data_IF_384480640953
#
_entry.id   IF_384480640953
#
_cell.length_a   1.000
_cell.length_b   1.000
_cell.length_c   1.000
_cell.angle_alpha   90.00
_cell.angle_beta   90.00
_cell.angle_gamma   90.00
#
_symmetry.space_group_name_H-M   'P 1'
#
loop_
_entity.id
_entity.type
_entity.pdbx_description
1 polymer ?
#
# COMPACT_ATOMS: atom_id res chain seq x y z
N UNK A 1 38.23 38.40 43.65
CA UNK A 1 37.06 38.06 42.23
C UNK A 1 37.73 37.58 41.64
N UNK A 2 38.02 35.99 41.04
CA UNK A 2 38.24 35.44 40.21
C UNK A 2 36.93 35.20 39.30
N UNK A 3 36.77 35.99 37.71
CA UNK A 3 35.61 35.33 36.97
C UNK A 3 36.60 34.05 36.05
N UNK A 4 35.73 33.14 36.33
CA UNK A 4 35.59 32.15 35.38
C UNK A 4 35.13 32.38 33.80
N UNK A 5 35.97 32.19 32.06
CA UNK A 5 34.97 32.32 31.27
C UNK A 5 34.64 31.10 30.98
N UNK A 6 33.38 30.63 30.98
CA UNK A 6 33.53 29.31 30.63
C UNK A 6 33.28 29.65 29.10
N UNK A 7 34.34 28.35 28.20
CA UNK A 7 34.53 28.39 27.08
C UNK A 7 32.83 27.69 26.06
N UNK A 8 31.82 27.48 25.90
CA UNK A 8 31.38 26.37 25.89
C UNK A 8 31.46 26.11 24.12
N UNK A 9 32.56 25.15 23.97
CA UNK A 9 32.23 24.93 22.79
C UNK A 9 31.25 24.13 22.05
N UNK A 10 30.72 24.44 20.72
CA UNK A 10 29.35 23.87 20.00
C UNK A 10 30.00 22.69 19.29
N UNK A 11 29.72 21.74 19.41
CA UNK A 11 29.90 20.62 18.40
C UNK A 11 29.28 20.97 17.37
N UNK A 12 29.17 21.18 16.52
CA UNK A 12 28.47 20.94 15.18
C UNK A 12 28.59 19.82 14.68
N UNK A 13 27.20 18.94 14.17
CA UNK A 13 27.30 17.79 14.42
C UNK A 13 27.32 17.81 12.79
N UNK A 14 29.12 17.44 11.90
CA UNK A 14 29.75 16.83 10.72
C UNK A 14 28.63 16.08 9.99
N UNK A 15 27.82 16.74 9.56
CA UNK A 15 27.03 15.59 8.63
C UNK A 15 27.93 15.52 7.38
N UNK A 16 28.72 13.68 7.41
CA UNK A 16 29.14 13.24 6.96
C UNK A 16 28.34 12.63 5.33
N UNK A 17 28.01 13.96 4.60
CA UNK A 17 27.50 12.75 3.34
C UNK A 17 28.76 12.12 2.72
N UNK A 18 28.64 10.82 2.95
CA UNK A 18 29.67 9.99 2.10
C UNK A 18 29.55 10.21 0.96
N UNK A 19 30.20 10.42 0.20
CA UNK A 19 30.62 10.32 -0.91
C UNK A 19 30.69 9.15 -1.55
N UNK A 20 29.82 8.53 -2.61
CA UNK A 20 29.70 7.29 -3.34
C UNK A 20 31.21 7.07 -3.63
N UNK A 21 31.44 5.65 -3.22
CA UNK A 21 33.07 5.10 -3.77
C UNK A 21 33.02 4.85 -5.35
N UNK A 22 33.90 5.26 -6.01
CA UNK A 22 34.60 5.53 -7.71
C UNK A 22 33.82 4.30 -8.02
N UNK A 23 33.41 2.62 -7.59
CA UNK A 23 33.10 1.84 -7.91
C UNK A 23 31.27 1.41 -7.85
N UNK A 24 30.74 2.10 -6.72
CA UNK A 24 29.26 2.02 -6.75
C UNK A 24 28.90 3.11 -7.48
N UNK A 25 29.69 4.58 -8.14
CA UNK A 25 29.15 5.36 -9.05
C UNK A 25 29.39 4.94 -10.61
N UNK A 26 30.69 4.06 -10.50
CA UNK A 26 30.31 3.33 -11.80
C UNK A 26 29.49 2.80 -12.07
N UNK A 27 28.82 1.58 -10.83
CA UNK A 27 27.60 0.69 -11.17
C UNK A 27 26.59 1.04 -11.12
N UNK A 28 26.37 2.45 -11.02
CA UNK A 28 24.74 3.20 -11.42
C UNK A 28 24.50 3.51 -13.20
N UNK A 29 26.16 3.61 -13.74
CA UNK A 29 26.13 3.85 -14.89
C UNK A 29 26.13 2.31 -15.89
N UNK A 30 27.21 1.53 -15.26
CA UNK A 30 27.73 0.46 -16.31
C UNK A 30 26.74 -0.76 -15.62
N UNK A 31 26.34 -0.96 -14.57
CA UNK A 31 26.10 -2.01 -13.76
C UNK A 31 27.00 -2.72 -12.70
N UNK A 32 26.11 -3.42 -11.98
CA UNK A 32 27.23 -4.38 -10.88
C UNK A 32 26.28 -5.81 -11.16
N UNK A 33 26.94 -7.22 -10.90
CA UNK A 33 26.78 -8.22 -10.55
C UNK A 33 25.27 -8.25 -9.13
N UNK A 34 24.60 -8.48 -9.29
CA UNK A 34 22.88 -8.55 -8.40
C UNK A 34 22.65 -9.77 -8.31
N UNK A 35 22.99 -10.39 -6.56
CA UNK A 35 22.62 -11.44 -6.54
C UNK A 35 21.68 -11.97 -5.14
N UNK A 36 20.07 -12.64 -5.50
CA UNK A 36 19.43 -12.26 -4.28
C UNK A 36 18.55 -14.06 -4.48
N UNK A 37 18.49 -14.65 -3.20
CA UNK A 37 18.36 -15.75 -2.63
C UNK A 37 16.56 -16.01 -2.05
N UNK A 38 15.73 -16.44 -3.00
CA UNK A 38 14.40 -15.86 -2.14
C UNK A 38 14.20 -17.39 -1.89
N UNK A 39 13.13 -17.10 -1.05
CA UNK A 39 12.53 -18.13 -0.57
C UNK A 39 11.08 -17.78 -0.63
N UNK A 40 10.38 -18.84 -1.20
CA UNK A 40 8.73 -18.52 -1.28
C UNK A 40 8.15 -19.59 -0.20
N UNK A 41 7.36 -18.57 0.54
CA UNK A 41 6.28 -19.42 1.63
C UNK A 41 4.49 -18.82 1.73
N UNK A 42 4.16 -19.88 1.89
CA UNK A 42 2.85 -19.51 1.89
C UNK A 42 2.35 -18.37 3.68
N UNK A 43 1.18 -18.05 3.63
CA UNK A 43 1.28 -17.60 4.76
C UNK A 43 0.96 -18.41 6.12
N UNK A 44 0.99 -19.56 5.85
CA UNK A 44 1.41 -20.20 7.18
C UNK A 44 3.12 -20.58 7.19
N UNK A 45 3.67 -20.06 6.52
CA UNK A 45 5.02 -19.93 6.64
C UNK A 45 5.65 -21.42 6.16
N UNK A 46 4.09 -22.36 4.92
CA UNK A 46 5.45 -23.34 4.55
C UNK A 46 5.95 -23.61 3.24
N UNK A 47 6.82 -24.04 3.16
CA UNK A 47 7.66 -23.58 1.35
C UNK A 47 6.38 -24.08 0.17
N UNK A 48 6.57 -23.11 -1.00
CA UNK A 48 5.67 -22.88 -1.66
C UNK A 48 6.93 -23.82 -3.09
N UNK A 49 6.36 -24.45 -3.34
CA UNK A 49 7.30 -25.36 -4.32
C UNK A 49 6.83 -25.66 -6.01
N UNK A 50 7.15 -25.44 -6.90
CA UNK A 50 7.13 -25.25 -8.01
C UNK A 50 6.41 -23.94 -8.36
N UNK A 51 6.57 -22.93 -7.93
CA UNK A 51 5.67 -21.48 -8.13
C UNK A 51 6.90 -20.77 -9.89
N UNK A 52 6.40 -20.51 -10.41
CA UNK A 52 7.27 -19.60 -11.30
C UNK A 52 7.01 -18.09 -11.02
N UNK A 53 8.97 -17.98 -11.03
CA UNK A 53 9.20 -16.23 -10.81
C UNK A 53 9.53 -15.48 -12.15
N UNK A 54 8.99 -14.72 -12.82
CA UNK A 54 9.60 -14.06 -13.58
C UNK A 54 10.56 -12.62 -13.14
N UNK A 55 12.00 -12.66 -13.19
CA UNK A 55 12.64 -12.14 -12.73
C UNK A 55 13.31 -11.27 -13.78
N UNK A 56 13.26 -9.84 -13.32
CA UNK A 56 13.68 -8.38 -14.40
C UNK A 56 14.42 -8.05 -13.78
N UNK A 57 15.61 -7.55 -14.35
CA UNK A 57 16.92 -7.12 -13.98
C UNK A 57 17.18 -5.78 -15.13
N UNK A 58 16.54 -4.65 -14.60
CA UNK A 58 16.61 -3.47 -15.59
C UNK A 58 17.95 -2.55 -15.38
N UNK A 59 17.92 -2.07 -16.65
CA UNK A 59 18.94 -0.91 -17.26
C UNK A 59 18.17 0.23 -17.06
N UNK A 60 19.18 1.63 -16.34
CA UNK A 60 18.55 2.69 -15.81
C UNK A 60 18.64 3.36 -17.65
N UNK A 61 19.69 3.38 -18.25
CA UNK A 61 19.84 3.90 -19.71
C UNK A 61 19.62 3.50 -20.98
N UNK A 62 19.47 1.79 -20.78
CA UNK A 62 19.32 1.37 -22.03
C UNK A 62 18.18 0.17 -21.69
N UNK A 63 16.89 0.42 -22.23
CA UNK A 63 16.36 -0.59 -22.17
C UNK A 63 16.25 -1.64 -22.86
N UNK A 64 17.01 -1.75 -23.96
CA UNK A 64 17.85 -3.19 -24.77
C UNK A 64 18.72 -4.12 -23.79
N UNK A 65 19.15 -3.40 -22.46
CA UNK A 65 19.76 -4.51 -21.43
C UNK A 65 19.18 -4.68 -20.52
N UNK A 66 18.03 -4.26 -20.25
CA UNK A 66 17.07 -5.48 -19.55
C UNK A 66 16.47 -6.64 -20.18
N UNK A 67 16.90 -7.22 -18.84
CA UNK A 67 17.32 -8.73 -18.51
C UNK A 67 15.65 -9.75 -18.03
N UNK A 68 15.19 -10.39 -18.63
CA UNK A 68 14.13 -10.93 -18.05
C UNK A 68 14.39 -12.63 -17.69
N UNK A 69 14.36 -13.12 -17.12
CA UNK A 69 14.71 -14.57 -16.44
C UNK A 69 13.43 -15.19 -15.97
N UNK A 70 13.01 -16.63 -15.57
CA UNK A 70 12.40 -17.07 -15.23
C UNK A 70 13.08 -18.35 -14.18
N UNK A 71 12.17 -18.52 -13.33
CA UNK A 71 13.01 -19.46 -12.19
C UNK A 71 11.80 -20.35 -11.79
N UNK A 72 12.18 -21.64 -11.47
CA UNK A 72 10.92 -22.48 -10.89
C UNK A 72 11.44 -22.66 -9.22
N UNK A 73 10.65 -22.21 -8.15
CA UNK A 73 10.90 -22.79 -6.40
C UNK A 73 11.20 -24.33 -6.38
N UNK A 74 12.46 -24.63 -6.02
CA UNK A 74 12.60 -25.90 -5.17
C UNK A 74 11.61 -26.55 -4.22
N UNK A 75 12.29 -27.77 -3.85
CA UNK A 75 11.49 -27.80 -2.60
C UNK A 75 10.99 -27.72 -1.52
N UNK A 76 12.53 -26.50 -1.13
CA UNK A 76 11.98 -25.77 -0.18
C UNK A 76 11.65 -24.57 -0.34
N UNK A 77 11.14 -24.09 -1.43
CA UNK A 77 10.43 -22.81 -2.04
C UNK A 77 11.70 -21.76 -2.43
N UNK A 78 12.89 -22.23 -3.09
CA UNK A 78 14.20 -21.33 -3.02
C UNK A 78 14.57 -21.21 -4.73
N UNK A 79 14.50 -20.22 -5.27
CA UNK A 79 15.25 -19.83 -6.52
C UNK A 79 16.41 -18.76 -6.28
N UNK A 80 17.35 -18.92 -7.00
CA UNK A 80 18.37 -17.66 -7.19
C UNK A 80 18.40 -16.91 -8.51
N UNK A 81 17.91 -15.47 -8.17
CA UNK A 81 17.81 -14.01 -9.47
C UNK A 81 19.57 -13.55 -9.19
N UNK A 82 20.05 -13.99 -10.49
CA UNK A 82 21.44 -13.30 -10.37
C UNK A 82 21.51 -13.17 -11.96
N UNK A 83 22.26 -11.53 -12.25
CA UNK A 83 22.35 -10.78 -13.04
C UNK A 83 23.10 -9.36 -12.89
N UNK A 84 23.81 -8.95 -14.02
CA UNK A 84 23.88 -7.80 -13.57
C UNK A 84 23.07 -6.50 -13.90
N UNK A 85 22.53 -5.80 -12.75
CA UNK A 85 21.89 -4.59 -13.37
C UNK A 85 22.46 -3.61 -12.69
N UNK A 86 22.38 -1.80 -13.47
CA UNK A 86 22.43 -0.80 -12.42
C UNK A 86 21.04 0.29 -12.10
N UNK A 87 20.06 -0.06 -12.14
CA UNK A 87 18.74 0.22 -11.78
C UNK A 87 18.02 -0.83 -10.52
N UNK A 88 17.64 -1.77 -10.93
CA UNK A 88 16.57 -2.48 -10.26
C UNK A 88 16.49 -3.93 -10.60
N UNK A 89 16.07 -4.90 -9.57
CA UNK A 89 15.84 -6.48 -9.50
C UNK A 89 14.47 -6.37 -9.37
N UNK A 90 13.57 -6.51 -9.46
CA UNK A 90 12.06 -7.31 -9.78
C UNK A 90 11.66 -8.42 -9.67
N UNK A 91 10.97 -9.35 -9.18
CA UNK A 91 10.50 -10.40 -9.39
C UNK A 91 8.99 -10.79 -8.98
N UNK A 92 8.51 -10.97 -10.05
CA UNK A 92 7.16 -11.24 -10.01
C UNK A 92 6.63 -12.92 -9.91
N UNK A 93 5.74 -13.49 -8.74
CA UNK A 93 5.86 -14.97 -8.52
C UNK A 93 4.50 -15.12 -8.84
N UNK A 94 4.05 -16.56 -9.16
CA UNK A 94 3.17 -16.78 -9.76
C UNK A 94 2.68 -18.35 -9.41
N UNK A 95 1.51 -18.60 -8.72
CA UNK A 95 1.55 -20.19 -8.23
C UNK A 95 -0.35 -20.33 -8.31
N UNK A 96 -0.48 -21.24 -9.44
CA UNK A 96 -2.10 -21.72 -9.11
C UNK A 96 -2.55 -22.01 -7.85
N UNK A 97 -3.63 -21.47 -7.39
CA UNK A 97 -4.33 -20.94 -6.30
C UNK A 97 -3.58 -20.76 -5.49
N UNK A 98 -3.03 -19.44 -5.97
CA UNK A 98 -2.35 -18.42 -4.98
C UNK A 98 -2.46 -17.12 -5.86
N UNK A 99 -2.91 -15.86 -4.52
CA UNK A 99 -2.60 -14.49 -5.50
C UNK A 99 -0.80 -14.22 -5.91
N UNK A 100 -0.88 -13.45 -6.86
CA UNK A 100 0.46 -12.85 -6.96
C UNK A 100 1.13 -12.45 -6.30
N UNK A 101 2.69 -12.48 -6.07
CA UNK A 101 3.48 -11.66 -5.15
C UNK A 101 4.67 -11.32 -5.93
N UNK A 102 5.11 -9.97 -5.32
CA UNK A 102 6.24 -9.46 -5.71
C UNK A 102 7.06 -9.09 -5.03
N UNK A 103 8.63 -9.03 -5.50
CA UNK A 103 9.88 -8.17 -4.91
C UNK A 103 10.44 -7.13 -5.52
N UNK A 104 10.55 -6.04 -5.15
CA UNK A 104 11.37 -5.61 -5.85
C UNK A 104 12.75 -4.68 -5.15
N UNK A 105 13.99 -4.68 -5.45
CA UNK A 105 15.22 -4.10 -5.10
C UNK A 105 15.55 -2.92 -6.10
N UNK A 106 15.59 -1.03 -5.35
CA UNK A 106 15.94 -0.22 -5.75
C UNK A 106 17.52 0.37 -5.32
N UNK A 107 18.60 -0.49 -6.41
CA UNK A 107 19.91 -0.44 -6.07
C UNK A 107 20.25 1.16 -5.30
N UNK A 108 20.08 2.42 -6.42
CA UNK A 108 20.34 3.45 -6.28
C UNK A 108 19.65 4.18 -4.99
N UNK A 109 17.94 3.63 -5.34
CA UNK A 109 16.83 4.62 -3.81
C UNK A 109 17.70 3.74 -2.65
N UNK A 110 17.87 2.90 -2.16
CA UNK A 110 18.26 2.07 -0.99
C UNK A 110 19.62 2.31 -0.09
N UNK A 111 20.22 3.34 -1.54
CA UNK A 111 21.35 3.23 -1.66
C UNK A 111 22.83 2.47 -1.05
N UNK A 112 22.27 1.42 -1.81
CA UNK A 112 23.48 0.12 -2.03
C UNK A 112 24.64 0.38 -2.59
N UNK A 113 25.67 0.00 -1.71
CA UNK A 113 26.95 -0.16 -2.49
C UNK A 113 27.81 -1.59 -3.13
N UNK A 114 28.70 -1.03 -3.69
CA UNK A 114 29.51 -1.97 -4.80
C UNK A 114 30.96 -2.22 -4.14
N UNK A 115 30.99 -3.50 -3.92
CA UNK A 115 32.29 -4.29 -3.91
C UNK A 115 32.98 -5.05 -4.69
N UNK A 116 33.66 -5.49 -5.10
CA UNK A 116 34.02 -6.52 -5.97
C UNK A 116 33.03 -6.83 -7.26
N UNK A 117 32.66 -5.57 -7.77
CA UNK A 117 31.73 -5.66 -8.99
C UNK A 117 30.42 -6.49 -8.57
N UNK A 118 30.16 -6.33 -7.41
CA UNK A 118 28.96 -6.84 -6.74
C UNK A 118 28.22 -5.92 -5.91
N UNK A 119 26.74 -5.87 -5.91
CA UNK A 119 25.78 -5.13 -5.14
C UNK A 119 25.87 -5.81 -3.68
N UNK A 120 25.39 -5.09 -3.03
CA UNK A 120 25.89 -5.60 -1.46
C UNK A 120 24.28 -5.31 -0.77
N UNK A 121 24.07 -5.81 -0.20
CA UNK A 121 24.49 -7.45 0.50
C UNK A 121 24.58 -8.26 -0.66
N UNK A 122 25.62 -8.76 -1.00
CA UNK A 122 25.39 -10.11 -2.58
C UNK A 122 24.93 -11.56 -1.85
N UNK A 123 24.17 -11.94 -2.55
CA UNK A 123 23.39 -13.16 -2.06
C UNK A 123 22.41 -13.12 -0.68
N UNK A 124 21.83 -11.78 -0.71
CA UNK A 124 20.99 -11.82 0.27
C UNK A 124 20.16 -12.52 0.39
N UNK A 125 18.97 -13.40 1.69
CA UNK A 125 17.71 -13.58 1.37
C UNK A 125 16.62 -13.03 1.84
N UNK A 126 15.60 -13.51 0.60
CA UNK A 126 14.32 -12.65 0.64
C UNK A 126 12.95 -13.30 0.91
N UNK A 127 12.61 -13.51 1.77
CA UNK A 127 11.50 -14.01 1.76
C UNK A 127 10.52 -13.58 0.98
N UNK A 128 9.61 -14.06 0.15
CA UNK A 128 8.37 -13.67 -0.27
C UNK A 128 6.98 -14.23 0.13
N UNK A 129 6.06 -13.52 0.72
CA UNK A 129 4.87 -14.85 1.01
C UNK A 129 3.87 -14.55 -0.17
N UNK A 130 3.27 -15.96 -0.06
CA UNK A 130 1.85 -16.07 -1.42
C UNK A 130 0.94 -16.38 -0.57
N UNK A 131 -0.50 -15.58 -0.41
CA UNK A 131 -1.36 -16.06 0.01
C UNK A 131 -2.22 -17.04 -1.05
N UNK A 132 -2.86 -18.16 -0.27
CA UNK A 132 -3.66 -19.14 -0.55
C UNK A 132 -4.70 -18.12 -1.56
N UNK A 133 -5.65 -18.57 -2.42
CA UNK A 133 -7.06 -18.45 -2.62
C UNK A 133 -7.99 -19.13 -2.08
N UNK A 134 -8.46 -18.57 -1.26
CA UNK A 134 -9.56 -19.99 -0.28
C UNK A 134 -10.97 -19.79 -0.45
N UNK A 135 -12.15 -18.95 -0.24
CA UNK A 135 -13.23 -18.75 0.21
C UNK A 135 -13.59 -17.64 -0.54
N UNK A 136 -12.90 -16.95 -1.98
CA UNK A 136 -13.40 -15.35 -2.70
C UNK A 136 -14.59 -15.45 -2.56
N UNK A 137 -15.51 -14.26 -2.28
CA UNK A 137 -16.56 -14.04 -2.42
C UNK A 137 -17.19 -12.72 -2.88
N UNK A 138 -18.10 -12.56 -3.83
CA UNK A 138 -18.62 -11.14 -4.55
C UNK A 138 -18.28 -10.08 -3.43
N UNK A 139 -18.04 -9.41 -3.94
CA UNK A 139 -17.47 -8.10 -3.16
C UNK A 139 -18.30 -6.57 -3.97
N UNK A 140 -18.94 -5.94 -3.90
CA UNK A 140 -19.20 -4.54 -4.09
C UNK A 140 -17.75 -4.01 -4.44
N UNK A 141 -16.71 -3.32 -5.41
CA UNK A 141 -16.00 -2.64 -5.57
C UNK A 141 -16.04 -1.35 -6.48
N UNK A 142 -15.49 -0.56 -5.80
CA UNK A 142 -15.33 0.72 -6.10
C UNK A 142 -14.29 0.96 -6.43
N UNK A 143 -13.77 1.77 -7.54
CA UNK A 143 -12.11 1.88 -7.98
C UNK A 143 -12.02 3.37 -7.69
N UNK A 144 -11.73 4.11 -7.09
CA UNK A 144 -11.54 5.50 -6.72
C UNK A 144 -10.81 6.85 -7.74
N UNK A 145 -11.33 6.28 -9.00
CA UNK A 145 -10.48 6.81 -10.47
C UNK A 145 -11.37 8.32 -10.76
N UNK A 146 -12.60 7.99 -9.97
CA UNK A 146 -13.49 9.06 -10.51
C UNK A 146 -13.11 10.25 -8.70
N UNK A 147 -13.13 11.33 -9.50
CA UNK A 147 -12.51 12.39 -8.60
C UNK A 147 -14.23 12.94 -8.53
N UNK A 148 -14.58 13.18 -6.99
CA UNK A 148 -16.07 13.31 -6.23
C UNK A 148 -15.58 14.74 -6.15
N UNK A 149 -16.44 15.46 -6.59
CA UNK A 149 -16.67 16.88 -6.09
C UNK A 149 -16.41 16.91 -4.98
N UNK A 150 -16.14 18.02 -3.92
CA UNK A 150 -16.93 18.38 -2.51
C UNK A 150 -17.61 19.20 -2.82
N UNK A 151 -18.81 18.56 -2.03
CA UNK A 151 -20.31 19.51 -2.51
C UNK A 151 -20.64 20.50 -1.42
N UNK A 152 -19.47 20.32 -0.20
CA UNK A 152 -19.46 21.91 1.27
C UNK A 152 -18.44 21.73 1.44
N UNK A 153 -17.95 22.60 2.30
CA UNK A 153 -17.08 22.75 3.58
C UNK A 153 -17.74 23.12 4.90
N UNK A 154 -17.13 22.69 6.19
CA UNK A 154 -17.21 22.97 7.68
C UNK A 154 -18.61 22.82 7.96
N UNK A 155 -19.28 21.69 7.69
CA UNK A 155 -19.91 20.57 7.98
C UNK A 155 -20.30 19.09 7.63
N UNK A 156 -20.75 18.02 8.49
CA UNK A 156 -20.38 17.04 7.85
C UNK A 156 -21.87 16.69 7.35
N UNK A 157 -20.90 15.33 5.86
CA UNK A 157 -21.78 15.05 4.95
C UNK A 157 -21.85 13.54 4.89
N UNK A 158 -22.50 13.18 4.98
CA UNK A 158 -22.63 11.72 4.64
C UNK A 158 -22.26 10.75 3.50
N UNK A 159 -21.63 9.89 3.36
CA UNK A 159 -21.65 9.13 2.21
C UNK A 159 -22.02 7.93 2.15
N UNK A 160 -22.28 7.37 1.23
CA UNK A 160 -22.65 6.05 0.91
C UNK A 160 -21.70 5.27 -0.05
N UNK A 161 -20.53 4.60 0.59
CA UNK A 161 -19.69 3.27 0.12
C UNK A 161 -20.30 2.56 -1.04
N UNK A 162 -21.52 1.87 -1.07
CA UNK A 162 -21.92 1.48 -1.97
C UNK A 162 -22.66 2.09 -2.84
N UNK A 163 -23.50 3.27 -3.07
CA UNK A 163 -23.38 4.21 -3.95
C UNK A 163 -22.21 4.72 -4.76
N UNK A 164 -21.16 5.08 -3.61
CA UNK A 164 -20.01 5.93 -4.00
C UNK A 164 -20.62 7.37 -3.88
N UNK A 165 -20.87 8.15 -3.34
CA UNK A 165 -21.71 9.12 -3.17
C UNK A 165 -22.46 9.83 -2.09
N UNK A 166 -22.08 10.68 -2.21
CA UNK A 166 -22.59 11.85 -0.98
C UNK A 166 -24.29 11.64 -0.86
N UNK A 167 -24.69 11.21 0.19
CA UNK A 167 -26.80 11.35 0.83
C UNK A 167 -27.01 12.70 0.36
N UNK A 168 -27.62 12.48 -0.01
CA UNK A 168 -28.80 14.27 -0.11
C UNK A 168 -28.90 15.07 0.94
N UNK A 169 -28.95 16.48 0.71
CA UNK A 169 -29.53 17.08 -0.61
C UNK A 169 -27.81 17.28 -1.74
N UNK A 170 -26.45 16.08 -1.31
CA UNK A 170 -25.49 16.54 -2.10
C UNK A 170 -25.35 15.32 -2.72
N UNK A 171 -26.14 14.20 -2.92
CA UNK A 171 -25.66 13.23 -3.57
C UNK A 171 -26.64 12.24 -3.81
N UNK A 172 -26.65 11.27 -4.39
CA UNK A 172 -27.43 10.11 -4.74
C UNK A 172 -27.25 9.12 -3.69
N UNK A 173 -26.50 9.07 -2.95
CA UNK A 173 -26.73 8.30 -1.54
C UNK A 173 -28.02 7.60 -0.43
N UNK A 174 -27.76 6.52 -0.41
CA UNK A 174 -29.40 6.23 0.47
C UNK A 174 -28.91 6.16 1.81
N UNK A 175 -27.55 5.51 2.00
CA UNK A 175 -27.07 5.28 3.06
C UNK A 175 -25.46 6.15 3.85
N UNK A 176 -25.97 6.41 5.06
CA UNK A 176 -24.74 7.22 5.69
C UNK A 176 -23.64 5.95 6.27
N UNK A 177 -22.64 5.53 5.63
CA UNK A 177 -21.70 4.47 5.68
C UNK A 177 -20.91 5.26 6.49
N UNK A 178 -20.41 6.58 6.22
CA UNK A 178 -19.05 7.46 7.08
C UNK A 178 -20.09 8.91 6.95
N UNK A 179 -19.51 9.72 7.86
CA UNK A 179 -19.16 10.95 8.00
C UNK A 179 -18.21 11.94 7.34
N UNK A 180 -17.96 12.91 6.30
CA UNK A 180 -16.65 13.50 6.33
C UNK A 180 -17.17 14.92 6.65
N UNK A 181 -15.77 15.51 6.95
CA UNK A 181 -16.24 17.22 7.47
C UNK A 181 -14.51 17.29 6.33
N UNK A 182 -14.89 18.55 5.37
CA UNK A 182 -14.14 19.21 4.89
C UNK A 182 -13.94 20.56 5.26
N UNK A 183 -12.27 21.01 5.42
CA UNK A 183 -12.39 22.29 5.48
C UNK A 183 -10.56 22.96 4.36
N UNK A 184 -10.77 24.35 4.23
CA UNK A 184 -10.00 24.46 3.09
C UNK A 184 -9.69 25.97 3.73
N UNK A 185 -8.23 25.97 3.59
CA UNK A 185 -7.32 27.29 3.92
C UNK A 185 -6.68 28.01 3.04
N UNK A 186 -6.94 29.12 2.63
CA UNK A 186 -5.89 29.50 1.51
C UNK A 186 -5.22 30.26 1.91
N UNK A 187 -3.56 29.86 1.29
CA UNK A 187 -2.62 30.73 2.20
C UNK A 187 -2.70 31.95 0.96
N UNK A 188 -2.75 33.34 1.36
CA UNK A 188 -2.45 34.25 0.27
C UNK A 188 -1.24 34.19 -0.37
N UNK A 189 -0.96 34.17 -1.51
CA UNK A 189 0.58 34.36 -2.32
C UNK A 189 0.97 33.39 -1.89
N UNK A 190 0.94 32.01 -1.19
CA UNK A 190 1.67 30.86 -1.10
C UNK A 190 1.39 29.64 -1.59
N UNK A 191 -0.47 29.47 -1.57
CA UNK A 191 -0.77 28.18 -1.65
C UNK A 191 -1.93 28.02 -0.96
N UNK A 192 -2.10 26.39 -0.48
CA UNK A 192 -3.48 26.34 0.29
C UNK A 192 -3.43 25.06 0.43
N UNK A 193 -3.98 24.84 2.14
CA UNK A 193 -3.99 23.53 2.72
C UNK A 193 -5.61 22.92 3.15
N UNK A 194 -5.62 21.75 3.38
CA UNK A 194 -6.93 21.26 2.85
C UNK A 194 -7.08 20.05 4.27
N UNK A 195 -8.44 20.02 4.98
CA UNK A 195 -8.11 18.53 6.10
C UNK A 195 -9.56 18.18 5.12
N UNK A 196 -9.46 16.71 6.25
CA UNK A 196 -10.97 15.87 5.99
C UNK A 196 -10.77 15.49 7.15
N UNK A 197 -11.66 15.23 7.94
CA UNK A 197 -12.25 14.43 8.90
C UNK A 197 -13.24 13.90 8.39
N UNK A 198 -12.64 12.22 9.25
CA UNK A 198 -13.61 11.12 8.55
C UNK A 198 -14.44 10.42 10.42
N UNK A 199 -15.46 10.19 9.89
CA UNK A 199 -16.29 10.03 11.27
C UNK A 199 -17.07 8.76 11.17
N UNK A 200 -17.49 7.76 11.59
CA UNK A 200 -18.00 6.16 11.80
C UNK A 200 -19.35 6.84 13.05
N UNK A 201 -19.47 7.80 13.52
CA UNK A 201 -19.93 8.14 14.80
C UNK A 201 -21.77 8.17 14.86
N UNK A 202 -22.28 7.79 13.77
CA UNK A 202 -23.36 7.25 12.86
C UNK A 202 -24.13 6.49 13.31
N UNK A 203 -23.07 5.33 13.52
CA UNK A 203 -23.75 4.42 14.15
C UNK A 203 -23.13 3.61 15.05
N UNK A 204 -23.45 3.47 15.65
CA UNK A 204 -23.05 2.50 17.08
C UNK A 204 -21.76 0.95 16.70
N UNK A 205 -21.01 0.99 17.31
CA UNK A 205 -19.94 -0.06 16.79
C UNK A 205 -19.37 -0.11 15.36
N UNK A 206 -19.80 0.93 14.64
CA UNK A 206 -19.28 1.31 13.19
C UNK A 206 -17.68 2.24 13.55
N UNK A 207 -16.66 1.70 12.69
CA UNK A 207 -15.21 2.27 12.97
C UNK A 207 -14.54 1.64 11.83
N UNK A 208 -13.25 1.70 11.47
CA UNK A 208 -12.39 1.01 11.24
C UNK A 208 -10.90 1.01 12.10
N UNK A 209 -9.83 0.11 11.56
CA UNK A 209 -8.59 -0.16 12.02
C UNK A 209 -7.79 0.38 11.18
N UNK A 210 -6.28 0.38 10.67
CA UNK A 210 -5.45 0.23 9.87
C UNK A 210 -4.84 -0.84 10.32
N UNK A 211 -4.16 -1.16 9.16
CA UNK A 211 -3.05 -2.92 9.12
C UNK A 211 -1.96 -2.41 7.98
N UNK A 212 -0.94 -2.92 8.47
CA UNK A 212 0.49 -3.12 7.01
C UNK A 212 0.08 -4.30 6.52
N UNK A 213 0.45 -3.68 5.04
CA UNK A 213 0.45 -4.90 4.19
C UNK A 213 1.71 -5.53 4.52
N UNK A 214 1.76 -6.97 4.51
CA UNK A 214 3.22 -7.69 4.90
C UNK A 214 3.39 -8.64 3.56
N UNK A 215 3.44 -7.97 2.54
CA UNK A 215 3.90 -8.32 0.88
C UNK A 215 3.09 -7.28 -0.20
N UNK A 216 3.64 -7.37 -0.94
CA UNK A 216 3.31 -7.06 -2.63
C UNK A 216 2.69 -7.62 -3.31
N UNK A 217 1.67 -8.56 -2.07
CA UNK A 217 0.62 -9.76 -2.69
C UNK A 217 -0.57 -8.44 -3.34
N UNK A 218 -1.35 -9.19 -4.80
CA UNK A 218 -2.47 -8.95 -4.94
C UNK A 218 -3.49 -8.90 -3.88
N UNK A 219 -3.57 -9.72 -3.20
CA UNK A 219 -4.48 -9.70 -2.09
C UNK A 219 -3.52 -8.80 -0.61
N UNK A 220 -3.89 -7.63 -0.58
CA UNK A 220 -2.96 -7.11 0.45
C UNK A 220 -3.60 -7.26 1.95
N UNK A 221 -5.05 -7.50 1.95
CA UNK A 221 -5.45 -7.35 3.68
C UNK A 221 -5.50 -9.02 3.87
N UNK A 222 -5.93 -8.72 5.18
CA UNK A 222 -6.53 -10.15 5.86
C UNK A 222 -8.08 -11.11 4.64
N UNK A 223 -7.84 -12.01 5.45
CA UNK A 223 -9.25 -12.52 4.64
C UNK A 223 -10.55 -12.04 5.12
N UNK A 224 -10.45 -12.07 6.16
CA UNK A 224 -11.44 -11.90 7.37
C UNK A 224 -11.24 -10.56 8.21
N UNK A 225 -12.24 -9.54 7.90
CA UNK A 225 -12.67 -8.54 9.30
C UNK A 225 -12.12 -9.30 10.68
N UNK A 226 -11.22 -8.84 11.47
CA UNK A 226 -11.53 -9.12 13.02
C UNK A 226 -12.16 -8.50 13.95
N UNK A 227 -13.49 -8.58 14.62
CA UNK A 227 -14.49 -8.33 15.13
C UNK A 227 -14.03 -7.72 16.47
N UNK A 228 -12.68 -8.06 16.97
CA UNK A 228 -11.99 -8.60 18.60
C UNK A 228 -11.40 -7.29 18.26
N UNK A 229 -10.65 -6.61 17.13
CA UNK A 229 -10.38 -4.90 17.22
C UNK A 229 -10.82 -4.14 17.44
N UNK A 230 -10.20 -3.21 17.78
CA UNK A 230 -11.02 -1.70 17.97
C UNK A 230 -11.04 -1.05 17.24
N UNK A 231 -12.52 -0.94 16.66
CA UNK A 231 -12.52 0.00 15.44
C UNK A 231 -12.44 1.64 15.93
N UNK A 232 -11.65 1.95 15.21
CA UNK A 232 -11.62 3.78 15.29
C UNK A 232 -12.56 4.05 14.89
N UNK A 233 -13.41 5.00 15.67
CA UNK A 233 -14.57 6.36 15.50
C UNK A 233 -13.81 7.14 14.41
N UNK A 234 -12.93 7.39 14.29
CA UNK A 234 -12.36 8.88 13.30
C UNK A 234 -11.12 8.68 13.04
N UNK A 235 -10.83 9.44 11.94
CA UNK A 235 -9.68 9.49 11.35
C UNK A 235 -9.69 11.10 11.04
N UNK A 236 -7.91 11.38 10.38
CA UNK A 236 -7.90 12.37 9.91
C UNK A 236 -6.95 12.80 8.62
N UNK A 237 -7.26 13.27 7.27
CA UNK A 237 -6.25 13.64 6.29
C UNK A 237 -6.22 14.88 6.18
N UNK A 238 -4.64 15.12 5.44
CA UNK A 238 -4.27 16.18 5.12
C UNK A 238 -3.62 16.52 3.84
N UNK A 239 -3.62 17.31 2.84
CA UNK A 239 -3.11 18.42 1.98
C UNK A 239 -3.02 19.58 1.92
N UNK A 240 -1.18 19.80 1.66
CA UNK A 240 -0.86 20.97 1.68
C UNK A 240 -0.41 21.42 0.43
N UNK A 241 -0.67 22.11 -0.21
CA UNK A 241 0.18 22.88 -1.73
C UNK A 241 0.73 24.26 -1.82
N UNK A 242 1.65 24.62 -1.68
CA UNK A 242 2.92 25.75 -1.02
C UNK A 242 3.60 25.84 -2.79
N UNK A 243 3.12 27.27 -3.29
CA UNK A 243 4.04 27.25 -4.03
C UNK A 243 5.15 27.15 -4.50
N UNK A 244 5.82 26.30 -5.72
CA UNK A 244 7.01 26.10 -5.06
C UNK A 244 7.66 25.22 -4.78
N UNK A 245 6.95 24.32 -3.85
CA UNK A 245 7.21 23.26 -2.69
C UNK A 245 6.37 22.25 -3.51
N UNK A 246 6.78 20.70 -3.35
CA UNK A 246 6.04 19.62 -3.17
C UNK A 246 5.03 19.55 -2.43
N UNK A 247 3.61 18.98 -3.24
CA UNK A 247 2.86 18.57 -1.43
C UNK A 247 2.91 17.74 -1.11
N UNK A 248 2.54 18.41 0.31
CA UNK A 248 2.31 17.28 1.77
C UNK A 248 1.64 16.66 1.81
N UNK A 249 1.49 15.34 2.07
CA UNK A 249 0.38 14.97 2.33
C UNK A 249 0.32 14.06 3.77
N UNK A 250 -0.36 14.13 4.49
CA UNK A 250 -0.89 13.40 5.79
C UNK A 250 -2.09 12.71 5.40
N UNK A 251 -1.71 10.76 4.98
CA UNK A 251 -2.84 10.13 4.07
C UNK A 251 -2.15 8.61 4.56
N UNK A 252 -3.28 7.47 4.58
CA UNK A 252 -3.07 6.44 4.15
C UNK A 252 -1.57 6.12 3.46
N UNK A 253 -0.76 5.45 4.22
CA UNK A 253 0.45 4.93 3.41
C UNK A 253 0.19 3.79 2.60
N UNK A 254 1.14 3.75 1.38
CA UNK A 254 0.39 2.91 0.51
C UNK A 254 0.99 1.68 0.52
N UNK A 255 1.45 1.33 1.78
CA UNK A 255 1.95 0.13 2.43
C UNK A 255 0.74 -0.51 3.62
N UNK A 256 -0.11 0.21 3.79
CA UNK A 256 -1.43 0.69 4.63
C UNK A 256 -2.80 0.30 3.66
N UNK A 257 -3.94 -0.59 4.68
CA UNK A 257 -5.01 -0.23 4.30
C UNK A 257 -5.72 -0.38 5.99
N UNK A 258 -7.38 -0.28 5.27
CA UNK A 258 -8.14 0.16 6.37
C UNK A 258 -9.41 -1.05 6.47
N UNK A 259 -9.37 -1.78 6.91
CA UNK A 259 -10.65 -2.75 7.30
C UNK A 259 -11.84 -1.51 8.55
N UNK A 260 -12.93 -1.97 7.55
CA UNK A 260 -14.08 -1.16 8.41
C UNK A 260 -15.10 -1.94 8.24
N UNK A 261 -16.09 -1.64 9.91
CA UNK A 261 -17.00 -2.38 10.03
C UNK A 261 -18.63 -0.46 9.50
N UNK A 262 -19.10 -0.85 9.03
CA UNK A 262 -20.39 -0.24 9.00
C UNK A 262 -22.13 -0.55 8.71
N UNK A 263 -23.09 -0.14 8.82
CA UNK A 263 -24.85 -0.20 8.44
C UNK A 263 -24.59 -1.07 9.83
N UNK A 264 -24.07 -0.79 10.75
CA UNK A 264 -24.01 -1.53 12.45
C UNK A 264 -25.74 -1.58 12.90
N UNK A 265 -26.32 -2.54 13.33
CA UNK A 265 -27.62 -2.57 13.90
C UNK A 265 -27.38 -2.90 15.48
N UNK A 266 -27.81 -2.91 16.34
CA UNK A 266 -28.01 -2.95 18.19
C UNK A 266 -29.11 -3.66 18.30
N UNK A 267 -29.17 -5.00 19.74
CA UNK A 267 -30.26 -4.92 20.07
C UNK A 267 -31.06 -4.17 20.71
N UNK A 268 -31.69 -4.20 21.62
CA UNK A 268 -32.61 -3.93 22.50
C UNK A 268 -31.79 -3.68 23.90
N UNK A 269 -30.52 -4.55 24.08
CA UNK A 269 -29.40 -4.37 24.91
C UNK A 269 -28.50 -3.58 24.46
N UNK A 270 -28.31 -3.11 23.30
CA UNK A 270 -27.37 -2.51 22.47
C UNK A 270 -26.14 -3.46 22.24
N UNK A 271 -26.14 -4.81 21.98
CA UNK A 271 -25.42 -5.49 21.39
C UNK A 271 -25.10 -5.40 20.29
N UNK A 272 -24.17 -5.72 19.48
CA UNK A 272 -23.90 -5.45 17.89
C UNK A 272 -24.76 -6.70 17.55
N UNK A 273 -26.12 -7.10 16.64
CA UNK A 273 -26.48 -8.07 15.53
C UNK A 273 -26.75 -8.02 14.05
N UNK A 274 -25.73 -6.60 13.41
CA UNK A 274 -25.63 -7.02 12.68
C UNK A 274 -24.72 -6.35 11.81
N UNK A 275 -24.10 -5.96 10.93
CA UNK A 275 -23.09 -5.18 10.81
C UNK A 275 -22.61 -5.51 9.22
N UNK A 276 -22.23 -4.59 8.11
CA UNK A 276 -21.34 -5.01 6.86
C UNK A 276 -19.92 -5.06 7.20
N UNK A 277 -18.99 -5.66 6.36
CA UNK A 277 -17.49 -5.46 6.64
C UNK A 277 -16.88 -5.13 5.20
N UNK A 278 -16.15 -4.63 5.32
CA UNK A 278 -15.20 -4.17 3.87
C UNK A 278 -13.70 -4.07 4.39
N UNK A 279 -13.38 -3.15 3.32
CA UNK A 279 -11.51 -2.55 3.05
C UNK A 279 -11.48 -2.08 2.22
N UNK A 280 -10.23 -0.79 2.55
CA UNK A 280 -9.93 0.07 1.53
C UNK A 280 -8.47 -0.27 1.42
N UNK A 281 -8.05 -0.02 -0.04
CA UNK A 281 -6.42 -0.26 -0.24
C UNK A 281 -5.99 1.12 -0.79
N UNK A 282 -5.11 1.32 -0.33
CA UNK A 282 -4.43 2.62 -1.11
C UNK A 282 -5.39 3.93 -0.41
N UNK A 283 -5.22 5.45 -1.48
CA UNK A 283 -5.71 6.55 -0.41
C UNK A 283 -7.01 6.97 -0.26
N UNK A 284 -7.10 7.21 0.74
CA UNK A 284 -8.02 8.59 1.05
C UNK A 284 -8.31 9.94 0.84
N UNK A 285 -7.67 10.38 -0.41
CA UNK A 285 -7.34 11.51 -0.30
C UNK A 285 -8.05 12.38 -1.24
N UNK A 286 -7.19 14.13 -1.44
CA UNK A 286 -7.45 15.35 -2.11
C UNK A 286 -7.25 15.27 -3.67
N UNK A 287 -7.80 15.35 -4.27
CA UNK A 287 -7.66 15.33 -5.76
C UNK A 287 -8.22 16.85 -6.02
N UNK A 288 -6.75 17.43 -5.64
CA UNK A 288 -6.48 19.18 -6.35
C UNK A 288 -7.55 20.21 -5.53
N UNK A 289 -7.94 21.17 -5.45
CA UNK A 289 -8.49 22.03 -4.13
C UNK A 289 -10.12 21.62 -4.19
N UNK A 290 -11.07 20.90 -4.89
CA UNK A 290 -12.58 20.52 -4.94
C UNK A 290 -12.43 19.62 -5.07
N UNK A 291 -11.71 18.47 -4.68
CA UNK A 291 -11.89 16.87 -5.17
C UNK A 291 -11.56 16.28 -4.53
N UNK A 292 -12.10 15.11 -4.31
CA UNK A 292 -11.74 13.84 -3.06
C UNK A 292 -11.67 12.48 -3.89
N UNK A 293 -10.98 11.16 -3.62
CA UNK A 293 -11.17 10.27 -3.80
C UNK A 293 -10.82 9.22 -2.64
N UNK A 294 -11.25 7.91 -2.87
CA UNK A 294 -11.35 6.78 -2.17
C UNK A 294 -10.70 5.80 -2.87
N UNK A 295 -9.54 4.89 -3.12
CA UNK A 295 -9.09 4.34 -3.52
C UNK A 295 -9.78 3.16 -3.24
N UNK A 296 -9.79 2.12 -4.27
CA UNK A 296 -10.10 0.50 -4.13
C UNK A 296 -10.78 0.41 -2.56
N UNK A 297 -12.12 0.63 -2.75
CA UNK A 297 -13.15 0.44 -1.50
C UNK A 297 -13.85 -1.05 -1.98
N UNK A 298 -14.04 -2.00 -1.13
CA UNK A 298 -14.15 -3.25 -1.87
C UNK A 298 -15.54 -3.36 0.22
N UNK A 299 -16.20 -3.48 -0.52
CA UNK A 299 -17.53 -3.89 0.72
C UNK A 299 -18.66 -5.08 0.47
N UNK A 300 -18.53 -5.96 1.47
CA UNK A 300 -19.07 -7.15 1.31
C UNK A 300 -20.54 -7.08 1.93
N UNK A 301 -21.86 -6.83 0.95
CA UNK A 301 -22.93 -6.73 1.53
C UNK A 301 -23.57 -7.51 2.16
N UNK A 302 -22.88 -8.86 2.16
CA UNK A 302 -24.00 -9.75 3.37
C UNK A 302 -23.48 -9.68 4.56
N UNK A 303 -24.47 -9.39 5.31
CA UNK A 303 -24.59 -9.20 6.71
C UNK A 303 -23.70 -10.10 7.57
N UNK A 304 -23.51 -9.42 7.97
CA UNK A 304 -22.37 -10.26 9.83
C UNK A 304 -21.91 -11.42 9.02
N UNK A 305 -21.20 -11.25 8.06
CA UNK A 305 -20.06 -12.22 7.36
C UNK A 305 -18.93 -11.21 7.06
N UNK A 306 -17.70 -11.59 7.90
CA UNK A 306 -16.55 -11.01 7.55
C UNK A 306 -15.56 -11.43 6.76
N UNK A 307 -15.53 -11.85 6.07
CA UNK A 307 -15.06 -12.16 4.70
C UNK A 307 -14.44 -10.95 3.87
N UNK A 308 -13.56 -10.84 3.64
CA UNK A 308 -13.30 -9.88 2.76
C UNK A 308 -12.16 -10.19 1.95
N UNK A 309 -12.23 -11.38 1.06
CA UNK A 309 -11.54 -12.45 0.36
C UNK A 309 -12.31 -12.20 -0.84
N UNK A 310 -11.45 -11.27 -1.69
CA UNK A 310 -12.64 -10.80 -3.16
C UNK A 310 -12.61 -11.31 -4.12
N UNK A 311 -13.54 -11.77 -4.89
CA UNK A 311 -13.40 -12.75 -5.88
C UNK A 311 -13.07 -12.02 -7.19
N UNK A 312 -13.30 -10.69 -7.83
CA UNK A 312 -12.53 -10.80 -8.94
C UNK A 312 -10.67 -10.16 -8.58
N UNK A 313 -10.46 -9.79 -7.95
CA UNK A 313 -8.96 -10.35 -6.86
C UNK A 313 -8.36 -12.17 -7.00
N UNK A 314 -9.11 -12.54 -6.97
CA UNK A 314 -9.11 -14.07 -6.85
C UNK A 314 -9.04 -14.68 -8.36
N UNK A 315 -9.97 -14.04 -9.21
CA UNK A 315 -9.93 -14.54 -10.78
C UNK A 315 -8.87 -13.07 -11.70
N UNK A 316 -8.84 -12.32 -11.03
CA UNK A 316 -7.53 -11.94 -11.90
C UNK A 316 -6.14 -12.33 -11.88
N UNK A 317 -5.71 -12.99 -10.13
CA UNK A 317 -4.33 -13.77 -9.87
C UNK A 317 -4.61 -14.89 -11.12
N UNK A 318 -5.83 -16.03 -10.91
CA UNK A 318 -5.84 -17.02 -11.55
C UNK A 318 -5.45 -16.60 -13.03
N UNK A 319 -5.95 -15.51 -13.86
CA UNK A 319 -5.43 -14.94 -15.23
C UNK A 319 -4.07 -14.87 -15.89
N UNK A 320 -3.65 -13.76 -14.32
CA UNK A 320 -2.13 -13.74 -14.38
C UNK A 320 -1.48 -14.70 -13.97
N UNK A 321 -1.87 -16.01 -13.34
CA UNK A 321 -1.05 -16.96 -13.47
C UNK A 321 -1.11 -18.31 -14.90
N UNK A 322 -1.87 -17.93 -15.17
CA UNK A 322 -2.01 -18.67 -16.99
C UNK A 322 -1.54 -17.63 -18.27
N UNK A 323 -1.66 -16.21 -17.86
CA UNK A 323 -0.68 -15.66 -19.06
C UNK A 323 0.92 -15.76 -18.74
N UNK A 324 1.25 -15.86 -17.44
CA UNK A 324 2.90 -16.05 -17.07
C UNK A 324 3.23 -17.54 -17.53
N UNK A 325 2.51 -18.69 -17.44
CA UNK A 325 2.78 -20.01 -18.28
C UNK A 325 2.74 -19.89 -19.57
N UNK A 326 1.89 -18.75 -20.13
CA UNK A 326 2.30 -19.26 -21.82
C UNK A 326 3.10 -18.33 -22.31
N UNK A 327 4.06 -17.08 -21.21
CA UNK A 327 5.07 -16.73 -21.84
C UNK A 327 6.28 -17.83 -21.32
N UNK A 328 6.20 -18.64 -21.04
CA UNK A 328 7.85 -19.49 -20.61
C UNK A 328 7.70 -20.11 -22.05
#
# INVERSE_FOLDING_TARGET
MHRYVVLTLALLPLVLSAALDSATSRAYVDGAEAKVIYRVVDDAGVPVTNALAHIWFRSYERKEDDVHLTAMTDVDGRFVARHRTNEQLSCTINKEGYYQSSDRINYPKENRFVKDGKWQPYGEARVVVLKRIKSPIEMLHRDGLVDMKIPAYGQWLGFDFERYSFVPPFGEGIHSDVLLRFSKNGIPGKGYAMHMEVSFTNNPFAGAYKLKSDSFSLMRSAYQADEKKAYEKSFSYSYERLQGKRPVFDELGGDEYLVFRTRTRVDDKGQLVSALYGKIYGRWHFVGPRGMSISHLFLNIVPNDTNIEDKDTANHAAKLYMNAIKSK
#
